data_IF_362653482999
#
_entry.id   IF_362653482999
#
_cell.length_a   1.000
_cell.length_b   1.000
_cell.length_c   1.000
_cell.angle_alpha   90.00
_cell.angle_beta   90.00
_cell.angle_gamma   90.00
#
_symmetry.space_group_name_H-M   'P 1'
#
loop_
_entity.id
_entity.type
_entity.pdbx_description
1 polymer ?
#
# COMPACT_ATOMS: atom_id res chain seq x y z
N UNK A 1 0.29 -3.72 24.67
CA UNK A 1 0.90 -4.56 23.85
C UNK A 1 1.78 -5.06 23.87
N UNK A 2 2.62 -5.07 24.93
CA UNK A 2 3.90 -6.33 24.90
C UNK A 2 3.27 -7.56 24.87
N UNK A 3 2.41 -8.06 25.13
CA UNK A 3 1.97 -9.86 24.51
C UNK A 3 2.30 -10.03 23.07
N UNK A 4 2.01 -8.84 21.95
CA UNK A 4 1.81 -9.22 20.82
C UNK A 4 2.64 -8.97 20.31
N UNK A 5 4.05 -8.13 20.76
CA UNK A 5 5.32 -7.84 20.38
C UNK A 5 5.68 -8.58 19.85
N UNK A 6 6.04 -9.43 20.41
CA UNK A 6 7.05 -10.99 20.29
C UNK A 6 6.46 -11.63 19.01
N UNK A 7 5.14 -11.48 18.73
CA UNK A 7 4.62 -11.97 17.42
C UNK A 7 4.41 -10.73 16.30
N UNK A 8 4.93 -10.17 16.45
CA UNK A 8 4.91 -8.91 14.94
C UNK A 8 5.96 -9.22 14.12
N UNK A 9 5.96 -8.55 12.98
CA UNK A 9 6.78 -9.12 11.74
C UNK A 9 7.37 -7.58 11.91
N UNK A 10 8.46 -7.49 12.76
CA UNK A 10 9.10 -5.98 13.08
C UNK A 10 9.59 -5.69 11.51
N UNK A 11 9.51 -4.54 11.52
CA UNK A 11 9.78 -3.70 10.07
C UNK A 11 8.76 -3.64 8.86
N UNK A 12 7.33 -4.31 9.39
CA UNK A 12 6.61 -4.37 8.47
C UNK A 12 5.55 -3.71 8.49
N UNK A 13 5.72 -2.91 9.61
CA UNK A 13 4.41 -1.53 10.02
C UNK A 13 4.60 -0.50 9.12
N UNK A 14 3.44 -0.16 8.39
CA UNK A 14 3.20 0.83 7.93
C UNK A 14 4.48 1.75 8.27
N UNK A 15 4.60 2.35 9.39
CA UNK A 15 5.32 3.37 9.64
C UNK A 15 6.76 3.44 10.20
N UNK A 16 6.92 1.99 9.98
CA UNK A 16 8.46 1.11 10.49
C UNK A 16 9.87 2.25 10.21
N UNK A 17 10.48 2.56 11.45
CA UNK A 17 11.88 3.25 10.58
C UNK A 17 12.73 2.86 10.37
N UNK A 18 12.75 1.05 9.93
CA UNK A 18 13.62 0.17 8.68
C UNK A 18 13.64 0.74 7.44
N UNK A 19 12.27 1.48 7.38
CA UNK A 19 11.67 2.19 5.62
C UNK A 19 12.05 3.47 5.42
N UNK A 20 12.71 4.23 6.79
CA UNK A 20 12.75 6.01 6.47
C UNK A 20 14.03 6.31 5.49
N UNK A 21 13.24 6.97 4.22
CA UNK A 21 11.90 7.83 4.36
C UNK A 21 11.71 6.06 3.39
N UNK A 22 9.95 6.61 3.73
CA UNK A 22 9.33 5.10 3.17
C UNK A 22 9.22 5.71 1.63
N UNK A 23 9.00 4.55 0.91
CA UNK A 23 9.63 4.30 -0.82
C UNK A 23 8.25 4.63 -1.36
N UNK A 24 7.98 6.26 -1.93
CA UNK A 24 7.09 6.70 -2.69
C UNK A 24 7.56 6.83 -4.14
N UNK A 25 6.24 6.79 -4.77
CA UNK A 25 6.26 7.39 -6.10
C UNK A 25 7.00 8.84 -6.59
N UNK A 26 7.48 8.87 -6.96
CA UNK A 26 7.97 9.91 -7.61
C UNK A 26 6.46 11.23 -7.97
N UNK A 27 6.53 12.35 -7.61
CA UNK A 27 5.88 12.74 -8.14
C UNK A 27 5.80 12.54 -9.66
N UNK A 28 3.79 12.70 -10.61
CA UNK A 28 3.58 12.71 -11.58
C UNK A 28 4.08 11.11 -12.08
N UNK A 29 4.36 10.26 -11.49
CA UNK A 29 4.89 9.11 -12.31
C UNK A 29 4.03 7.67 -11.59
N UNK A 30 3.74 6.54 -12.34
CA UNK A 30 2.96 5.30 -12.05
C UNK A 30 1.26 6.11 -11.56
N UNK A 31 0.93 7.29 -12.20
CA UNK A 31 -0.37 7.25 -11.76
C UNK A 31 -1.55 6.62 -12.78
N UNK A 32 -1.18 6.05 -13.55
CA UNK A 32 -2.19 4.83 -14.17
C UNK A 32 -2.06 3.75 -13.30
N UNK A 33 -1.34 3.21 -12.77
CA UNK A 33 -1.43 1.88 -11.78
C UNK A 33 -2.19 2.27 -10.67
N UNK A 34 -1.60 3.59 -9.97
CA UNK A 34 -2.17 4.24 -8.61
C UNK A 34 -3.75 3.85 -9.16
N UNK A 35 -4.33 4.70 -9.95
CA UNK A 35 -6.08 5.25 -10.55
C UNK A 35 -6.26 3.39 -10.39
N UNK A 36 -6.00 2.99 -11.58
CA UNK A 36 -6.44 1.28 -11.37
C UNK A 36 -6.87 0.71 -9.97
N UNK A 37 -5.36 0.86 -9.02
CA UNK A 37 -5.41 0.29 -8.17
C UNK A 37 -6.69 1.04 -6.98
N UNK A 38 -6.70 2.36 -6.80
CA UNK A 38 -7.87 3.01 -6.45
C UNK A 38 -9.51 2.84 -6.55
N UNK A 39 -9.35 2.37 -8.51
CA UNK A 39 -10.38 1.80 -8.59
C UNK A 39 -10.73 0.69 -8.25
N UNK A 40 -10.38 -0.24 -7.91
CA UNK A 40 -10.26 -1.64 -7.36
C UNK A 40 -10.73 -1.72 -6.06
N UNK A 41 -9.92 -0.65 -5.36
CA UNK A 41 -10.53 -0.94 -4.03
C UNK A 41 -11.83 -0.11 -3.27
N UNK A 42 -12.18 0.84 -4.41
CA UNK A 42 -13.50 1.69 -4.56
C UNK A 42 -14.23 0.69 -4.77
N UNK A 43 -14.42 -0.55 -5.43
CA UNK A 43 -14.83 -0.91 -6.10
C UNK A 43 -15.06 -2.52 -5.32
N UNK A 44 -14.90 -2.40 -4.44
CA UNK A 44 -15.03 -4.04 -3.61
C UNK A 44 -15.68 -5.00 -3.82
N UNK A 45 -16.88 -4.24 -4.30
CA UNK A 45 -18.40 -5.41 -3.82
C UNK A 45 -18.05 -6.33 -5.34
N UNK A 46 -17.69 -5.99 -6.39
CA UNK A 46 -17.31 -6.33 -7.61
C UNK A 46 -16.41 -7.63 -7.58
N UNK A 47 -16.18 -8.53 -8.94
CA UNK A 47 -15.68 -9.62 -8.34
C UNK A 47 -13.80 -9.64 -8.24
N UNK A 48 -13.59 -8.52 -8.86
CA UNK A 48 -11.74 -8.06 -8.10
C UNK A 48 -11.62 -7.90 -6.51
N UNK A 49 -11.19 -8.96 -6.15
CA UNK A 49 -11.03 -8.90 -4.76
C UNK A 49 -9.21 -8.47 -4.58
N UNK A 50 -8.93 -9.07 -5.65
CA UNK A 50 -6.90 -9.10 -5.49
C UNK A 50 -6.60 -8.59 -6.46
N UNK A 51 -6.05 -7.15 -6.23
CA UNK A 51 -4.83 -7.05 -7.08
C UNK A 51 -3.87 -7.19 -7.52
N UNK A 52 -3.06 -7.57 -8.14
CA UNK A 52 -1.32 -8.04 -8.11
C UNK A 52 -0.72 -7.04 -9.03
N UNK A 53 0.19 -6.83 -8.47
CA UNK A 53 1.26 -5.67 -9.32
C UNK A 53 2.56 -6.47 -9.79
N UNK A 54 2.91 -7.28 -10.86
CA UNK A 54 4.37 -7.87 -11.25
C UNK A 54 5.04 -6.65 -11.66
N UNK A 55 6.22 -7.32 -11.68
CA UNK A 55 7.31 -6.15 -12.63
C UNK A 55 8.74 -6.49 -11.94
N UNK A 56 10.04 -6.14 -12.81
CA UNK A 56 11.34 -6.38 -12.67
C UNK A 56 11.67 -5.95 -11.48
N UNK A 57 12.63 -6.26 -10.55
CA UNK A 57 13.33 -6.08 -9.44
C UNK A 57 13.83 -4.36 -9.72
N UNK A 58 13.31 -3.46 -8.53
CA UNK A 58 13.81 -2.10 -8.68
C UNK A 58 12.69 -0.95 -9.18
N UNK A 59 11.72 -1.38 -9.89
CA UNK A 59 10.62 -1.01 -11.05
C UNK A 59 10.16 0.15 -10.46
N UNK A 60 10.15 0.40 -8.37
CA UNK A 60 9.62 0.85 -7.45
C UNK A 60 7.69 0.10 -7.30
N UNK A 61 7.87 -1.08 -7.10
CA UNK A 61 6.67 -2.26 -6.94
C UNK A 61 6.09 -1.67 -5.65
N UNK A 62 6.99 -1.48 -4.58
CA UNK A 62 6.91 -0.89 -3.33
C UNK A 62 6.21 0.13 -3.11
N UNK A 63 6.80 1.02 -3.83
CA UNK A 63 6.88 2.38 -3.57
C UNK A 63 5.33 2.98 -4.33
N UNK A 64 5.08 2.18 -4.76
CA UNK A 64 3.70 2.27 -5.50
C UNK A 64 2.54 1.63 -4.45
N UNK A 65 2.79 0.57 -3.58
CA UNK A 65 1.97 -0.28 -2.64
C UNK A 65 2.06 0.92 -1.45
N UNK A 66 3.24 1.51 -1.04
CA UNK A 66 3.41 2.61 -0.22
C UNK A 66 2.59 3.43 -0.49
N UNK A 67 2.64 4.10 -1.52
CA UNK A 67 1.90 5.37 -1.95
C UNK A 67 0.02 5.16 -1.78
N UNK A 68 -0.27 4.30 -2.24
CA UNK A 68 -1.49 3.86 -1.93
C UNK A 68 -1.99 3.55 -0.87
N UNK A 69 -1.31 3.09 0.06
CA UNK A 69 -1.40 2.97 1.38
C UNK A 69 -1.36 4.60 2.22
N UNK A 70 -0.70 5.44 2.12
CA UNK A 70 -0.50 6.53 2.59
C UNK A 70 -1.95 7.68 2.00
N UNK A 71 -2.16 6.96 0.86
CA UNK A 71 -3.43 7.76 0.47
C UNK A 71 -4.26 7.42 0.53
N UNK A 72 -4.61 6.11 1.21
CA UNK A 72 -5.81 5.42 1.48
C UNK A 72 -6.96 6.78 1.70
N UNK A 73 -7.33 7.40 2.74
CA UNK A 73 -8.05 8.26 2.91
C UNK A 73 -8.56 9.11 2.05
N UNK A 74 -7.27 9.42 1.26
CA UNK A 74 -7.76 10.44 -0.34
C UNK A 74 -8.41 9.57 -1.25
N UNK A 75 -8.96 8.06 -0.85
CA UNK A 75 -9.74 7.40 -2.40
C UNK A 75 -11.07 7.79 -2.11
N UNK A 76 -11.74 7.72 -1.23
CA UNK A 76 -13.04 7.88 -1.33
C UNK A 76 -13.38 8.03 0.38
N UNK A 77 -14.48 8.74 0.67
CA UNK A 77 -15.59 9.12 1.79
C UNK A 77 -15.90 7.13 2.65
N UNK A 78 -15.77 6.42 2.17
CA UNK A 78 -16.37 5.07 2.19
C UNK A 78 -15.21 3.84 2.16
N UNK A 79 -13.71 4.47 1.88
CA UNK A 79 -13.07 3.62 1.57
C UNK A 79 -12.03 3.32 2.82
N UNK A 80 -11.76 2.37 3.94
CA UNK A 80 -10.84 2.25 5.15
C UNK A 80 -10.10 0.88 4.65
N UNK A 81 -8.61 1.41 4.88
CA UNK A 81 -7.65 0.93 4.99
C UNK A 81 -7.84 -0.10 6.20
N UNK A 82 -8.31 -0.81 5.68
CA UNK A 82 -7.34 -2.15 7.06
C UNK A 82 -6.58 -2.27 7.73
N UNK A 83 -5.84 -2.74 6.91
CA UNK A 83 -4.14 -2.57 6.93
C UNK A 83 -3.21 -2.84 5.89
N UNK A 84 -2.10 -2.54 5.85
CA UNK A 84 -0.70 -2.39 5.53
C UNK A 84 0.22 -3.56 6.20
N UNK A 85 1.12 -3.96 4.97
CA UNK A 85 2.12 -4.92 6.24
C UNK A 85 3.39 -4.71 4.47
N UNK A 86 4.40 -4.60 4.70
CA UNK A 86 5.36 -4.42 4.13
C UNK A 86 7.28 -5.08 4.54
N UNK A 87 7.82 -5.60 3.58
CA UNK A 87 8.88 -6.38 3.05
C UNK A 87 9.92 -6.25 2.52
#
# INVERSE_FOLDING_TARGET
MEKLEKHTIRGAEFDSSERDPSPRCHPGTRLRIVERAQEVFANYRNAERLLWIVGPAGVGKSAIMQTLAENASTLSSNTILGASLFF
#
